data_IF_030976901727
#
_entry.id   IF_030976901727
#
_cell.length_a   1.000
_cell.length_b   1.000
_cell.length_c   1.000
_cell.angle_alpha   90.00
_cell.angle_beta   90.00
_cell.angle_gamma   90.00
#
_symmetry.space_group_name_H-M   'P 1'
#
loop_
_entity.id
_entity.type
_entity.pdbx_description
1 polymer ?
#
# COMPACT_ATOMS: atom_id res chain seq x y z
N UNK A 1 8.72 0.48 6.93
CA UNK A 1 8.36 1.54 6.27
C UNK A 1 6.71 2.12 6.59
N UNK A 2 6.08 1.06 6.80
CA UNK A 2 4.74 1.89 6.84
C UNK A 2 4.77 2.69 8.13
N UNK A 3 5.62 2.66 9.22
CA UNK A 3 5.55 2.92 10.42
C UNK A 3 6.12 4.35 10.19
N UNK A 4 7.22 4.59 9.42
CA UNK A 4 7.87 5.47 8.62
C UNK A 4 7.62 6.73 7.89
N UNK A 5 6.39 6.23 7.37
CA UNK A 5 5.24 6.85 6.23
C UNK A 5 3.96 7.10 7.35
N UNK A 6 3.95 6.26 8.25
CA UNK A 6 2.95 7.01 9.11
C UNK A 6 3.15 8.46 9.95
N UNK A 7 4.46 8.17 10.89
CA UNK A 7 4.85 9.18 11.33
C UNK A 7 5.33 10.65 10.97
N UNK A 8 5.65 10.21 9.52
CA UNK A 8 6.29 11.72 8.44
C UNK A 8 4.28 12.81 8.56
N UNK A 9 3.02 11.70 7.80
CA UNK A 9 1.97 12.21 7.71
C UNK A 9 2.07 13.06 8.81
N UNK A 10 1.68 11.95 9.93
CA UNK A 10 1.19 13.02 11.50
C UNK A 10 2.29 13.61 12.08
N UNK A 11 3.30 13.86 11.40
CA UNK A 11 4.11 14.89 12.00
C UNK A 11 3.99 16.30 11.21
N UNK A 12 3.94 16.60 9.68
CA UNK A 12 3.15 16.98 8.89
C UNK A 12 1.82 18.07 9.04
N UNK A 13 0.96 16.94 9.34
CA UNK A 13 -0.59 17.09 9.66
C UNK A 13 -1.54 16.86 8.20
N UNK A 14 -2.54 17.38 8.43
CA UNK A 14 -3.74 16.89 7.38
C UNK A 14 -3.64 18.06 6.09
N UNK A 15 -3.04 19.11 6.30
CA UNK A 15 -3.22 20.79 5.86
C UNK A 15 -2.07 20.39 4.75
N UNK A 16 -0.78 19.68 5.00
CA UNK A 16 0.51 19.98 4.52
C UNK A 16 0.76 19.94 3.00
N UNK A 17 1.50 21.23 2.74
CA UNK A 17 1.76 21.03 1.04
C UNK A 17 2.43 19.61 0.33
N UNK A 18 2.50 19.43 -0.90
CA UNK A 18 2.81 17.99 -1.16
C UNK A 18 4.47 18.13 -1.24
N UNK A 19 4.98 18.66 -1.29
CA UNK A 19 6.35 19.06 -1.03
C UNK A 19 6.71 18.64 0.07
N UNK A 20 6.06 19.35 1.38
CA UNK A 20 5.85 19.01 2.99
C UNK A 20 6.32 17.65 3.37
N UNK A 21 4.51 16.75 2.60
CA UNK A 21 4.86 15.23 2.80
C UNK A 21 6.02 14.74 1.84
N UNK A 22 5.90 15.14 0.93
CA UNK A 22 7.55 14.46 0.26
C UNK A 22 9.34 14.03 1.19
N UNK A 23 9.17 15.54 1.57
CA UNK A 23 10.43 15.98 2.16
C UNK A 23 10.34 15.09 3.68
N UNK A 24 9.37 15.25 4.51
CA UNK A 24 8.89 14.34 5.63
C UNK A 24 8.97 12.90 5.46
N UNK A 25 8.41 12.76 4.50
CA UNK A 25 8.42 11.19 4.12
C UNK A 25 9.48 10.21 3.93
N UNK A 26 10.30 11.34 2.64
CA UNK A 26 11.57 10.81 2.55
C UNK A 26 12.67 10.93 3.97
N UNK A 27 12.82 11.87 4.52
CA UNK A 27 13.67 11.69 6.34
C UNK A 27 13.16 10.80 6.63
N UNK A 28 11.88 10.64 6.86
CA UNK A 28 11.28 9.41 8.09
C UNK A 28 11.83 8.41 7.40
N UNK A 29 11.75 7.74 5.98
CA UNK A 29 12.10 6.39 5.42
C UNK A 29 13.52 6.08 5.99
N UNK A 30 14.31 7.45 5.35
CA UNK A 30 16.00 6.82 5.72
C UNK A 30 16.17 7.00 6.89
N UNK A 31 15.25 7.79 8.28
CA UNK A 31 16.31 7.73 9.98
C UNK A 31 15.57 6.10 9.89
N UNK A 32 14.48 5.69 9.36
CA UNK A 32 13.66 4.37 9.80
C UNK A 32 14.86 3.09 9.05
N UNK A 33 14.98 3.46 7.82
CA UNK A 33 15.96 2.67 7.16
C UNK A 33 17.32 2.19 8.08
N UNK A 34 17.60 3.41 8.40
CA UNK A 34 18.76 3.47 8.81
C UNK A 34 19.26 2.80 10.33
N UNK A 35 18.03 2.95 11.33
CA UNK A 35 17.87 2.30 12.48
C UNK A 35 17.38 1.13 12.29
N UNK A 36 16.77 0.27 10.76
CA UNK A 36 16.68 -1.02 11.17
C UNK A 36 17.22 -1.44 9.55
N UNK A 37 18.92 -1.32 9.16
CA UNK A 37 19.35 -1.72 7.87
C UNK A 37 19.30 -3.11 7.66
N UNK A 38 18.55 -4.14 8.76
CA UNK A 38 18.72 -5.34 8.19
C UNK A 38 17.26 -6.06 8.07
N UNK A 39 16.47 -4.94 7.72
CA UNK A 39 14.91 -5.51 7.68
C UNK A 39 14.59 -5.77 6.29
N UNK A 40 15.40 -6.53 5.34
CA UNK A 40 14.98 -7.17 4.25
C UNK A 40 14.80 -5.94 2.96
N UNK A 41 15.51 -4.77 2.98
CA UNK A 41 15.35 -3.79 1.94
C UNK A 41 15.60 -4.37 0.75
N UNK A 42 15.07 -4.15 -0.09
CA UNK A 42 15.72 -4.39 -1.89
C UNK A 42 16.93 -3.50 -2.19
N UNK A 43 17.61 -3.52 -2.94
CA UNK A 43 18.76 -3.58 -3.57
C UNK A 43 18.70 -1.75 -3.54
N UNK A 44 17.91 -1.40 -4.64
CA UNK A 44 17.90 -0.06 -4.95
C UNK A 44 17.68 1.06 -3.75
N UNK A 45 16.56 0.73 -3.25
CA UNK A 45 16.22 1.17 -1.86
C UNK A 45 16.74 1.03 -0.42
N UNK A 46 18.33 -0.11 -0.35
CA UNK A 46 18.85 0.22 0.67
C UNK A 46 20.05 0.58 0.04
N UNK A 47 20.22 1.53 -1.08
CA UNK A 47 20.94 2.38 -1.67
C UNK A 47 20.90 3.72 -1.26
N UNK A 48 19.18 4.08 -2.09
CA UNK A 48 18.59 5.19 -1.44
C UNK A 48 18.81 5.72 0.09
N UNK A 49 18.40 4.84 0.93
CA UNK A 49 18.53 5.17 2.41
C UNK A 49 20.03 6.05 3.11
N UNK A 50 20.92 5.15 2.53
CA UNK A 50 21.92 5.91 2.15
C UNK A 50 22.59 7.20 1.82
N UNK A 51 22.08 7.85 0.80
CA UNK A 51 22.29 9.09 0.08
C UNK A 51 22.22 10.55 0.85
N UNK A 52 22.83 11.23 0.58
CA UNK A 52 22.75 12.32 1.67
C UNK A 52 21.88 13.36 0.83
N UNK A 53 21.38 13.38 -0.68
CA UNK A 53 20.43 14.12 -1.41
C UNK A 53 19.80 12.88 -2.17
N UNK A 54 18.52 12.07 -1.11
CA UNK A 54 18.24 10.73 -2.37
C UNK A 54 17.30 11.26 -3.17
N UNK A 55 17.15 10.98 -4.45
CA UNK A 55 15.98 11.12 -5.43
C UNK A 55 15.12 9.76 -5.68
N UNK A 56 14.15 10.25 -6.20
CA UNK A 56 13.35 9.03 -7.21
C UNK A 56 14.19 8.65 -7.88
N UNK A 57 13.63 6.70 -8.26
CA UNK A 57 14.41 5.84 -9.11
C UNK A 57 13.94 5.65 -9.73
N UNK A 58 12.53 5.89 -9.99
CA UNK A 58 11.26 5.53 -10.97
C UNK A 58 11.13 3.92 -10.97
N UNK A 59 10.79 3.26 -9.55
CA UNK A 59 10.44 1.59 -8.80
C UNK A 59 8.84 2.08 -9.52
N UNK A 60 8.65 0.67 -10.18
CA UNK A 60 7.19 0.46 -10.31
C UNK A 60 7.12 -1.00 -9.15
N UNK A 61 7.66 -1.17 -8.01
CA UNK A 61 7.78 -2.17 -6.94
C UNK A 61 6.19 -2.07 -6.46
N UNK A 62 5.96 -2.81 -5.40
CA UNK A 62 4.85 -3.15 -4.69
C UNK A 62 5.14 -2.69 -3.33
N UNK A 63 6.59 -2.09 -3.02
CA UNK A 63 6.73 -1.12 -1.77
C UNK A 63 6.25 0.11 -2.08
N UNK A 64 5.67 0.41 -2.54
CA UNK A 64 5.21 1.93 -2.04
C UNK A 64 3.57 1.66 -1.85
N UNK A 65 2.63 0.54 -2.80
CA UNK A 65 1.27 0.21 -1.56
C UNK A 65 1.81 -0.58 -0.78
N UNK A 66 2.54 -1.17 -0.58
CA UNK A 66 2.85 -1.92 0.76
C UNK A 66 2.80 -0.69 2.07
N UNK A 67 3.28 -0.18 2.30
CA UNK A 67 3.43 1.34 3.13
C UNK A 67 2.73 2.35 2.96
N UNK A 68 1.56 2.47 2.33
CA UNK A 68 0.74 3.24 2.04
C UNK A 68 -0.67 3.63 3.20
N UNK A 69 -0.67 2.67 4.03
CA UNK A 69 -1.62 2.54 4.73
C UNK A 69 -2.14 3.59 5.47
N UNK A 70 -1.37 4.22 6.45
CA UNK A 70 -1.61 5.70 6.95
C UNK A 70 -2.24 6.49 6.33
N UNK A 71 -2.01 7.04 4.64
CA UNK A 71 -2.68 7.91 3.90
C UNK A 71 -3.97 7.32 3.56
N UNK A 72 -4.97 6.26 3.74
CA UNK A 72 -5.89 5.89 3.69
C UNK A 72 -6.91 5.87 4.97
N UNK A 73 -6.41 6.36 6.36
CA UNK A 73 -6.48 6.84 7.58
C UNK A 73 -7.09 8.08 7.79
N UNK A 74 -5.69 8.92 7.03
CA UNK A 74 -5.29 9.77 8.06
C UNK A 74 -6.03 11.21 7.33
N UNK A 75 -7.14 11.07 6.62
CA UNK A 75 -7.67 12.21 5.20
C UNK A 75 -9.42 12.06 5.05
N UNK A 76 -10.05 13.00 4.75
CA UNK A 76 -11.17 13.56 5.48
C UNK A 76 -11.85 12.98 3.55
N UNK A 77 -10.64 13.15 2.39
CA UNK A 77 -11.75 13.36 1.31
C UNK A 77 -10.85 11.75 0.31
N UNK A 78 -11.59 11.26 -0.92
CA UNK A 78 -10.67 10.91 -1.54
C UNK A 78 -9.82 11.33 -2.47
N UNK A 79 -9.79 12.58 -2.83
CA UNK A 79 -8.94 13.40 -3.60
C UNK A 79 -7.38 13.31 -2.82
N UNK A 80 -7.93 13.28 -1.45
CA UNK A 80 -6.85 14.36 -0.86
C UNK A 80 -5.75 13.16 -0.44
N UNK A 81 -6.74 11.64 -0.14
CA UNK A 81 -6.26 10.39 0.17
C UNK A 81 -5.09 10.34 -1.13
N UNK A 82 -5.54 10.36 -2.51
CA UNK A 82 -5.28 9.50 -3.44
C UNK A 82 -3.65 11.05 -4.11
N UNK A 83 -3.90 12.00 -3.57
CA UNK A 83 -3.02 13.13 -3.48
C UNK A 83 -1.47 12.69 -2.55
N UNK A 84 -1.76 12.62 -1.10
CA UNK A 84 -1.36 12.26 0.01
C UNK A 84 -0.47 10.48 -0.51
N UNK A 85 -1.41 9.78 -0.73
CA UNK A 85 -0.87 8.32 -1.86
C UNK A 85 0.34 8.90 -2.54
N UNK A 86 0.06 9.54 -3.65
CA UNK A 86 1.01 9.57 -4.91
C UNK A 86 1.89 10.05 -4.21
N UNK A 87 2.02 11.46 -2.88
CA UNK A 87 3.69 11.41 -2.19
C UNK A 87 4.23 11.05 -1.76
N UNK A 88 3.34 10.04 -0.91
CA UNK A 88 4.48 8.96 0.13
C UNK A 88 4.89 7.89 -1.33
N UNK A 89 4.53 7.95 -2.49
CA UNK A 89 5.20 6.82 -3.33
C UNK A 89 6.33 7.53 -4.61
N UNK A 90 6.25 9.33 -4.33
CA UNK A 90 6.97 9.68 -5.26
C UNK A 90 8.33 10.00 -5.16
N UNK A 91 8.75 9.69 -3.96
CA UNK A 91 9.50 9.79 -3.28
C UNK A 91 10.63 8.40 -3.61
N UNK A 92 10.16 7.73 -3.74
CA UNK A 92 11.29 6.58 -4.58
C UNK A 92 10.37 5.70 -5.78
N UNK A 93 9.36 5.99 -5.54
CA UNK A 93 8.39 4.74 -6.83
C UNK A 93 7.63 5.66 -7.57
N UNK A 94 8.20 6.63 -7.79
CA UNK A 94 7.55 8.10 -8.79
C UNK A 94 7.49 7.47 -10.66
N UNK A 95 7.52 5.99 -11.14
CA UNK A 95 6.99 5.31 -11.96
C UNK A 95 5.08 5.36 -12.11
N UNK A 96 4.94 5.75 -12.93
CA UNK A 96 3.31 5.70 -12.96
C UNK A 96 2.29 4.29 -12.51
N UNK A 97 3.02 3.29 -12.91
CA UNK A 97 2.45 1.59 -11.74
C UNK A 97 2.95 1.81 -10.49
N UNK A 98 4.13 2.59 -10.02
CA UNK A 98 4.28 2.33 -8.69
C UNK A 98 3.46 3.60 -8.03
N UNK A 99 2.91 4.53 -8.62
CA UNK A 99 2.14 6.15 -8.24
C UNK A 99 0.54 4.93 -7.95
N UNK A 100 0.23 4.48 -9.34
CA UNK A 100 -0.67 3.94 -9.02
C UNK A 100 -1.30 3.19 -8.34
N UNK A 101 -0.22 1.94 -7.79
CA UNK A 101 0.06 0.83 -6.50
C UNK A 101 -0.61 1.93 -5.39
N UNK A 102 -0.18 2.52 -5.26
CA UNK A 102 -0.19 3.17 -3.69
C UNK A 102 -1.68 3.75 -3.74
N UNK A 103 -2.17 4.82 -5.14
CA UNK A 103 -3.05 5.48 -4.70
C UNK A 103 -4.26 4.28 -5.12
N UNK A 104 -4.54 2.98 -5.74
CA UNK A 104 -5.38 2.38 -5.44
C UNK A 104 -5.75 1.70 -4.02
N UNK A 105 -3.84 1.33 -3.09
CA UNK A 105 -4.12 0.78 -1.72
C UNK A 105 -4.93 1.71 -1.28
N UNK A 106 -4.30 2.89 -0.90
CA UNK A 106 -4.95 4.11 -0.16
C UNK A 106 -6.62 4.30 -0.01
N UNK A 107 -6.76 4.40 -1.79
CA UNK A 107 -8.34 4.22 -1.89
C UNK A 107 -8.89 3.44 -1.58
N UNK A 108 -8.53 2.32 -1.44
CA UNK A 108 -9.63 0.63 -0.94
C UNK A 108 -9.26 0.77 0.58
N UNK A 109 -8.70 1.38 1.50
CA UNK A 109 -8.51 1.63 2.44
C UNK A 109 -9.38 2.71 2.82
N UNK A 110 -9.64 3.85 2.18
CA UNK A 110 -10.15 4.98 2.69
C UNK A 110 -12.04 4.49 2.41
N UNK A 111 -12.32 3.61 1.57
CA UNK A 111 -13.41 3.20 1.27
C UNK A 111 -13.80 2.51 2.16
N UNK A 112 -13.40 1.37 2.41
CA UNK A 112 -13.71 0.47 3.48
C UNK A 112 -13.77 1.54 4.67
N UNK A 113 -13.28 1.99 5.39
CA UNK A 113 -13.30 2.84 6.57
C UNK A 113 -14.60 3.59 6.73
N UNK A 114 -14.35 4.09 5.61
CA UNK A 114 -15.70 5.02 5.51
C UNK A 114 -17.29 3.87 4.94
N UNK A 115 -17.27 2.85 4.98
CA UNK A 115 -18.30 1.98 5.26
C UNK A 115 -18.81 1.18 4.00
N UNK A 116 -18.03 1.50 2.49
CA UNK A 116 -18.37 1.02 1.47
C UNK A 116 -18.08 -0.49 1.19
N UNK A 117 -19.23 -0.81 0.64
CA UNK A 117 -19.39 -2.17 0.21
C UNK A 117 -18.48 -2.58 -0.79
N UNK A 118 -17.88 -3.82 -0.55
CA UNK A 118 -17.01 -4.84 -1.82
C UNK A 118 -17.06 -4.19 -2.78
N UNK A 119 -18.16 -4.13 -3.33
CA UNK A 119 -18.55 -4.06 -4.47
C UNK A 119 -18.45 -2.96 -4.72
N UNK A 120 -19.24 -1.47 -4.40
CA UNK A 120 -18.15 -0.33 -4.53
C UNK A 120 -16.58 -0.15 -4.60
N UNK A 121 -15.86 -1.32 -3.65
CA UNK A 121 -14.47 -0.90 -3.66
C UNK A 121 -14.05 -1.17 -4.67
N UNK A 122 -14.86 -2.84 -5.28
CA UNK A 122 -14.17 -3.59 -6.40
C UNK A 122 -14.66 -2.56 -7.85
N UNK A 123 -15.65 -1.49 -8.28
CA UNK A 123 -16.15 -0.78 -9.50
C UNK A 123 -15.24 0.20 -9.04
N UNK A 124 -15.13 0.80 -7.88
CA UNK A 124 -14.40 1.95 -8.06
C UNK A 124 -12.48 1.60 -8.50
N UNK A 125 -11.82 0.88 -8.05
CA UNK A 125 -10.90 0.72 -8.49
C UNK A 125 -10.59 -0.05 -9.90
N UNK A 126 -11.57 -0.94 -10.09
CA UNK A 126 -11.81 -1.10 -11.74
C UNK A 126 -11.76 0.23 -12.53
N UNK A 127 -12.64 0.68 -12.24
CA UNK A 127 -12.79 2.47 -12.82
C UNK A 127 -11.77 3.16 -13.32
N UNK A 128 -10.93 3.57 -11.92
CA UNK A 128 -10.15 4.77 -12.09
C UNK A 128 -8.72 4.11 -12.03
N UNK A 129 -8.54 2.90 -12.07
CA UNK A 129 -6.89 2.12 -11.63
C UNK A 129 -6.84 1.41 -12.76
N UNK A 130 -8.10 0.78 -13.70
CA UNK A 130 -7.69 -0.31 -14.69
C UNK A 130 -7.39 -1.59 -14.06
N UNK A 131 -7.44 -1.87 -12.97
CA UNK A 131 -7.20 -3.18 -12.62
C UNK A 131 -8.42 -4.39 -12.77
N UNK A 132 -7.86 -5.38 -12.79
CA UNK A 132 -8.78 -6.40 -13.71
C UNK A 132 -9.07 -7.42 -12.09
N UNK A 133 -10.08 -7.10 -11.29
CA UNK A 133 -10.37 -7.79 -10.04
C UNK A 133 -11.78 -8.91 -10.33
N UNK A 134 -11.52 -9.48 -11.54
CA UNK A 134 -12.49 -10.24 -12.21
C UNK A 134 -12.26 -11.74 -12.20
N UNK A 135 -10.77 -11.82 -11.90
CA UNK A 135 -10.55 -13.34 -11.07
C UNK A 135 -10.76 -13.79 -9.78
N UNK A 136 -11.03 -14.97 -10.09
CA UNK A 136 -10.69 -15.89 -8.36
C UNK A 136 -9.60 -15.97 -7.77
N UNK A 137 -9.35 -16.06 -6.63
CA UNK A 137 -8.09 -16.80 -5.66
C UNK A 137 -8.05 -17.97 -6.61
N UNK A 138 -8.89 -18.98 -6.95
CA UNK A 138 -8.57 -20.00 -7.24
C UNK A 138 -7.82 -20.27 -8.50
N UNK A 139 -8.27 -19.06 -9.47
CA UNK A 139 -7.59 -18.95 -10.44
C UNK A 139 -5.99 -18.43 -10.56
N UNK A 140 -6.36 -17.44 -9.84
CA UNK A 140 -4.81 -16.52 -9.45
C UNK A 140 -4.08 -18.18 -8.91
N UNK A 141 -3.87 -18.39 -7.85
CA UNK A 141 -3.34 -19.80 -7.30
C UNK A 141 -2.38 -20.41 -8.84
N UNK A 142 -3.10 -21.33 -9.68
CA UNK A 142 -2.70 -22.06 -10.56
C UNK A 142 -1.28 -21.58 -11.20
N UNK A 143 -0.83 -19.82 -10.81
CA UNK A 143 -0.28 -19.56 -12.24
C UNK A 143 0.65 -18.07 -11.22
N UNK A 144 -0.17 -18.16 -10.27
CA UNK A 144 0.88 -16.73 -9.21
C UNK A 144 2.38 -16.86 -8.90
N UNK A 145 3.20 -16.35 -8.74
CA UNK A 145 4.62 -16.87 -8.51
C UNK A 145 5.01 -15.54 -7.69
N UNK A 146 6.40 -15.70 -7.69
CA UNK A 146 6.76 -14.49 -7.25
C UNK A 146 7.01 -13.02 -7.86
N UNK A 147 6.70 -12.42 -7.46
CA UNK A 147 6.81 -11.07 -8.39
C UNK A 147 6.40 -9.40 -7.09
N UNK A 148 7.35 -8.60 -7.58
CA UNK A 148 7.72 -7.08 -7.14
C UNK A 148 7.17 -5.88 -7.30
N UNK A 149 6.52 -6.45 -8.64
CA UNK A 149 5.98 -5.07 -9.46
C UNK A 149 3.94 -4.77 -8.71
N UNK A 150 4.02 -3.30 -8.66
CA UNK A 150 2.34 -3.13 -8.32
C UNK A 150 1.49 -3.60 -9.04
N UNK A 151 1.27 -3.81 -10.34
CA UNK A 151 0.78 -4.22 -11.21
C UNK A 151 0.30 -5.49 -11.12
N UNK A 152 1.11 -6.39 -10.59
CA UNK A 152 1.06 -7.78 -10.60
C UNK A 152 0.57 -7.99 -9.34
N UNK A 153 0.72 -7.26 -8.21
CA UNK A 153 0.75 -7.71 -6.61
C UNK A 153 -0.83 -6.93 -6.13
N UNK A 154 -0.85 -5.80 -6.29
CA UNK A 154 -1.68 -4.67 -5.77
C UNK A 154 -3.54 -5.44 -6.35
N UNK A 155 -3.56 -5.97 -7.61
CA UNK A 155 -4.54 -6.51 -7.72
C UNK A 155 -5.48 -7.70 -6.87
N UNK A 156 -4.00 -8.64 -6.95
CA UNK A 156 -4.15 -9.87 -6.63
C UNK A 156 -4.38 -9.49 -4.69
N UNK A 157 -3.77 -8.60 -4.21
CA UNK A 157 -3.97 -8.31 -2.83
C UNK A 157 -5.43 -7.82 -2.56
N UNK A 158 -6.09 -7.02 -3.52
CA UNK A 158 -7.54 -6.36 -3.20
C UNK A 158 -8.25 -7.58 -3.55
N UNK A 159 -8.14 -8.26 -4.43
CA UNK A 159 -9.05 -9.88 -4.51
C UNK A 159 -8.82 -10.64 -4.09
N UNK A 160 -8.05 -10.73 -2.95
CA UNK A 160 -7.48 -11.44 -1.62
C UNK A 160 -8.61 -11.14 -0.48
N UNK A 161 -8.57 -9.94 -0.28
CA UNK A 161 -9.65 -9.15 0.48
C UNK A 161 -11.65 -8.78 0.28
N UNK A 162 -11.11 -8.88 -1.10
CA UNK A 162 -13.10 -8.77 -1.35
C UNK A 162 -13.51 -10.26 -1.47
N UNK A 163 -12.43 -11.26 -1.55
CA UNK A 163 -13.06 -12.81 -1.74
C UNK A 163 -13.05 -13.35 -0.01
N UNK A 164 -13.05 -12.61 1.08
CA UNK A 164 -12.71 -12.97 2.47
C UNK A 164 -13.92 -12.81 2.93
N UNK A 165 -13.74 -13.07 4.29
CA UNK A 165 -15.34 -13.20 5.25
C UNK A 165 -15.09 -12.45 6.32
N UNK A 166 -14.07 -12.36 6.59
CA UNK A 166 -13.22 -11.50 7.95
C UNK A 166 -11.97 -11.37 7.61
N UNK A 167 -10.99 -10.74 8.52
CA UNK A 167 -10.06 -9.96 8.73
C UNK A 167 -8.65 -11.03 8.43
N UNK A 168 -8.90 -12.36 9.24
CA UNK A 168 -8.16 -13.41 9.41
C UNK A 168 -8.33 -14.07 7.78
N UNK A 169 -9.37 -14.80 7.49
CA UNK A 169 -9.93 -14.78 6.10
C UNK A 169 -9.17 -13.71 5.30
N UNK A 170 -9.01 -12.87 5.32
CA UNK A 170 -8.03 -12.14 3.88
C UNK A 170 -6.94 -12.31 3.87
N UNK A 171 -6.21 -12.43 5.33
CA UNK A 171 -4.54 -12.48 5.12
C UNK A 171 -4.04 -13.92 4.51
N UNK A 172 -5.12 -15.07 5.32
CA UNK A 172 -5.07 -16.40 4.85
C UNK A 172 -4.96 -16.79 3.42
N UNK A 173 -6.22 -15.84 2.76
CA UNK A 173 -6.46 -15.92 1.19
C UNK A 173 -5.35 -14.95 0.72
N UNK A 174 -4.46 -13.98 1.09
CA UNK A 174 -3.31 -13.81 0.86
C UNK A 174 -1.98 -14.14 0.68
N UNK A 175 -1.61 -15.12 1.47
CA UNK A 175 -0.85 -16.16 2.07
C UNK A 175 -0.80 -17.08 1.33
N UNK A 176 -2.17 -18.02 0.99
CA UNK A 176 -2.33 -18.93 0.28
C UNK A 176 -2.00 -18.44 -1.18
N UNK A 177 -1.66 -17.66 -1.96
CA UNK A 177 -1.46 -17.43 -3.13
C UNK A 177 0.04 -17.44 -3.65
N UNK A 178 0.90 -17.92 -2.41
CA UNK A 178 2.38 -17.76 -2.75
C UNK A 178 3.52 -16.90 -2.82
N UNK A 179 4.34 -16.65 -3.35
CA UNK A 179 4.93 -15.42 -3.66
C UNK A 179 5.44 -14.64 -2.71
N UNK A 180 5.22 -13.37 -2.70
CA UNK A 180 5.60 -11.97 -2.25
C UNK A 180 4.83 -12.09 -1.18
N UNK A 181 4.37 -12.55 0.16
CA UNK A 181 3.37 -13.19 0.96
C UNK A 181 3.19 -12.09 2.14
N UNK A 182 4.52 -11.67 2.69
CA UNK A 182 4.48 -10.73 3.18
C UNK A 182 3.75 -9.30 2.80
N UNK A 183 4.48 -8.62 1.65
CA UNK A 183 3.71 -7.45 0.53
C UNK A 183 1.97 -8.09 0.60
N UNK A 184 1.52 -8.92 0.03
CA UNK A 184 0.26 -9.11 -0.42
C UNK A 184 -0.15 -8.82 0.59
N UNK A 185 -0.01 -9.99 2.17
CA UNK A 185 -0.47 -10.25 3.21
C UNK A 185 -0.72 -8.17 3.97
N UNK A 186 0.52 -7.09 4.17
CA UNK A 186 0.18 -6.30 4.29
C UNK A 186 -0.83 -4.71 3.87
N UNK A 187 -0.89 -5.17 2.43
CA UNK A 187 -1.71 -4.64 1.72
C UNK A 187 -2.87 -5.14 2.21
N UNK A 188 -3.42 -6.31 2.22
CA UNK A 188 -4.37 -6.87 1.87
C UNK A 188 -5.19 -6.81 3.17
N UNK A 189 -4.19 -6.98 4.39
CA UNK A 189 -4.50 -6.68 5.95
C UNK A 189 -5.07 -5.35 5.64
N UNK A 190 -4.43 -4.16 5.28
CA UNK A 190 -4.57 -3.23 5.96
C UNK A 190 -6.25 -2.65 5.47
N UNK A 191 -6.52 -3.24 4.16
CA UNK A 191 -8.10 -3.01 3.57
C UNK A 191 -9.28 -3.48 4.58
N UNK A 192 -8.81 -5.12 4.64
CA UNK A 192 -9.58 -5.98 5.38
C UNK A 192 -9.72 -5.21 7.10
N UNK A 193 -8.70 -5.01 7.59
CA UNK A 193 -8.76 -4.14 9.20
C UNK A 193 -9.35 -2.50 9.08
N UNK A 194 -9.36 -1.99 7.72
CA UNK A 194 -10.31 -0.94 7.46
C UNK A 194 -12.32 -1.03 7.53
N UNK A 195 -12.20 -2.05 6.70
CA UNK A 195 -13.40 -2.70 5.80
C UNK A 195 -14.12 -3.92 7.31
N UNK A 196 -13.48 -4.58 8.41
CA UNK A 196 -14.14 -5.49 9.23
C UNK A 196 -13.80 -4.46 10.60
N UNK A 197 -12.50 -4.12 10.68
CA UNK A 197 -12.17 -3.54 12.15
C UNK A 197 -10.96 -4.35 12.59
N UNK A 198 -10.18 -4.44 13.89
CA UNK A 198 -9.18 -5.10 14.23
C UNK A 198 -9.78 -6.03 14.82
N UNK A 199 -9.03 -7.10 14.98
CA UNK A 199 -9.82 -8.55 15.50
C UNK A 199 -9.42 -8.09 17.02
N UNK A 200 -10.73 -8.77 17.87
CA UNK A 200 -10.96 -8.35 19.40
C UNK A 200 -8.97 -9.04 20.41
N UNK A 201 -9.15 -10.10 19.36
CA UNK A 201 -7.73 -11.28 20.12
C UNK A 201 -6.21 -9.87 19.69
N UNK A 202 -6.20 -9.56 19.33
CA UNK A 202 -5.45 -8.29 18.51
C UNK A 202 -4.80 -7.01 19.33
N UNK A 203 -6.13 -6.30 20.07
CA UNK A 203 -6.49 -5.51 21.28
C UNK A 203 -6.27 -5.80 22.56
#
# INVERSE_FOLDING_TARGET
MTIAVGEALMAVGPKAAVKEIEEAVAFNMQDWGRRYPHAGYGGRFRHWIKENNPKPYGSYGNGSAMRVSAAGWLYDSIERTREVARATANVTHNHPEGIKGAEATASAIYMARNGSSKEEIKEYIEREFHYDLSRTLDNIRTYYHHVESCQETVPEAIIAFLESKDCDDAVRNAVSLGGDTDTLGAITRSIAEAFYGIPAVLI
#
